data_IF_364976366621
#
_entry.id   IF_364976366621
#
_cell.length_a   1.000
_cell.length_b   1.000
_cell.length_c   1.000
_cell.angle_alpha   90.00
_cell.angle_beta   90.00
_cell.angle_gamma   90.00
#
_symmetry.space_group_name_H-M   'P 1'
#
loop_
_entity.id
_entity.type
_entity.pdbx_description
1 polymer ?
#
# COMPACT_ATOMS: atom_id res chain seq x y z
N UNK A 1 -7.61 29.96 34.01
CA UNK A 1 -8.12 29.77 33.06
C UNK A 1 -7.52 29.93 32.18
N UNK A 2 -6.96 29.35 31.27
CA UNK A 2 -6.71 29.47 29.81
C UNK A 2 -6.95 28.45 28.91
N UNK A 3 -7.51 28.07 27.78
CA UNK A 3 -7.98 26.72 27.04
C UNK A 3 -6.56 27.18 25.99
N UNK A 4 -6.44 26.02 25.38
CA UNK A 4 -5.58 26.01 24.18
C UNK A 4 -4.88 24.89 23.79
N UNK A 5 -5.50 24.17 22.79
CA UNK A 5 -5.36 23.24 21.86
C UNK A 5 -4.19 22.33 21.57
N UNK A 6 -4.41 21.08 21.97
CA UNK A 6 -2.90 20.02 21.94
C UNK A 6 -2.49 20.46 20.33
N UNK A 7 -1.57 19.34 20.04
CA UNK A 7 -1.31 18.70 18.60
C UNK A 7 -1.22 16.83 18.64
N UNK A 8 -1.35 16.94 18.01
CA UNK A 8 -1.50 15.19 17.35
C UNK A 8 -0.05 15.30 16.92
N UNK A 9 1.22 14.41 16.88
CA UNK A 9 2.36 14.26 16.66
C UNK A 9 2.35 12.95 15.82
N UNK A 10 2.53 12.87 14.64
CA UNK A 10 2.82 11.12 13.87
C UNK A 10 3.95 11.24 13.23
N UNK A 11 4.72 11.04 13.31
CA UNK A 11 5.70 10.58 12.70
C UNK A 11 6.44 9.94 11.09
N UNK A 12 5.00 10.52 10.54
CA UNK A 12 5.27 10.96 9.13
C UNK A 12 5.58 12.16 8.43
N UNK A 13 6.15 12.95 7.40
CA UNK A 13 6.11 13.56 6.89
C UNK A 13 5.27 13.89 6.28
N UNK A 14 3.91 15.27 6.43
CA UNK A 14 2.62 15.33 6.13
C UNK A 14 2.32 15.58 4.52
N UNK A 15 3.91 16.09 4.18
CA UNK A 15 3.81 16.09 2.59
C UNK A 15 3.86 14.61 1.57
N UNK A 16 4.44 13.23 2.51
CA UNK A 16 4.34 12.06 2.13
C UNK A 16 3.27 11.57 2.09
N UNK A 17 2.24 12.02 3.22
CA UNK A 17 0.75 11.45 3.87
C UNK A 17 0.14 11.92 2.52
N UNK A 18 0.20 13.40 2.23
CA UNK A 18 -0.77 14.11 0.97
C UNK A 18 -0.48 13.65 0.03
N UNK A 19 0.81 13.35 -0.56
CA UNK A 19 1.28 12.69 -1.33
C UNK A 19 0.74 10.75 -1.74
N UNK A 20 0.86 10.25 -0.97
CA UNK A 20 0.13 9.05 -1.10
C UNK A 20 -1.24 9.23 -1.03
N UNK A 21 -1.82 9.84 -0.78
CA UNK A 21 -2.91 10.07 -0.44
C UNK A 21 -3.84 10.41 -1.97
N UNK A 22 -3.37 11.44 -2.27
CA UNK A 22 -3.48 12.35 -3.95
C UNK A 22 -3.34 11.22 -4.89
N UNK A 23 -2.11 10.33 -4.99
CA UNK A 23 -2.11 9.62 -5.76
C UNK A 23 -2.42 8.66 -5.68
N UNK A 24 -3.27 7.93 -4.72
CA UNK A 24 -4.06 6.51 -4.70
C UNK A 24 -5.77 7.04 -4.87
N UNK A 25 -5.83 8.23 -5.08
CA UNK A 25 -6.66 9.15 -5.32
C UNK A 25 -7.01 9.12 -6.57
N UNK A 26 -6.05 9.65 -7.82
CA UNK A 26 -5.62 9.87 -9.30
C UNK A 26 -6.25 8.72 -9.57
N UNK A 27 -5.22 7.39 -9.33
CA UNK A 27 -5.33 5.82 -9.78
C UNK A 27 -6.78 5.97 -9.43
N UNK A 28 -7.59 5.93 -8.18
CA UNK A 28 -8.81 5.34 -8.07
C UNK A 28 -9.65 6.17 -9.12
N UNK A 29 -9.38 7.21 -9.30
CA UNK A 29 -10.38 8.38 -10.10
C UNK A 29 -10.09 7.51 -11.89
N UNK A 30 -8.83 6.57 -12.03
CA UNK A 30 -8.96 6.07 -13.16
C UNK A 30 -9.27 4.93 -13.35
N UNK A 31 -9.28 4.23 -12.36
CA UNK A 31 -9.79 3.26 -12.13
C UNK A 31 -11.41 2.80 -12.38
N UNK A 32 -11.84 3.86 -11.61
CA UNK A 32 -13.10 4.19 -11.96
C UNK A 32 -13.72 4.49 -13.18
N UNK A 33 -12.99 5.52 -14.16
CA UNK A 33 -12.93 5.67 -15.53
C UNK A 33 -12.65 4.39 -16.51
N UNK A 34 -11.91 3.57 -15.90
CA UNK A 34 -11.75 2.05 -16.87
C UNK A 34 -12.88 0.86 -16.79
N UNK A 35 -13.41 0.87 -15.78
CA UNK A 35 -14.54 0.35 -15.19
C UNK A 35 -16.06 1.03 -15.87
N UNK A 36 -15.67 2.21 -16.20
CA UNK A 36 -16.96 2.77 -16.79
C UNK A 36 -16.94 3.14 -18.29
N UNK A 37 -15.84 2.69 -18.80
CA UNK A 37 -15.75 2.77 -20.19
C UNK A 37 -15.55 1.31 -20.63
N UNK A 38 -14.97 0.11 -19.92
CA UNK A 38 -14.96 -1.10 -20.39
C UNK A 38 -16.53 -1.71 -20.12
N UNK A 39 -17.29 -1.22 -19.19
CA UNK A 39 -18.99 -1.56 -19.07
C UNK A 39 -19.55 -0.89 -20.03
N UNK A 40 -19.67 0.87 -20.08
CA UNK A 40 -20.28 1.38 -21.69
C UNK A 40 -19.79 0.58 -22.85
N UNK A 41 -18.30 0.30 -23.61
CA UNK A 41 -18.58 -0.70 -24.81
C UNK A 41 -18.97 -2.06 -24.61
N UNK A 42 -19.11 -2.51 -23.08
CA UNK A 42 -19.69 -4.08 -23.15
C UNK A 42 -21.41 -4.17 -23.21
N UNK A 43 -21.86 -2.54 -22.82
CA UNK A 43 -22.90 -2.65 -23.18
C UNK A 43 -23.45 -2.35 -24.74
N UNK A 44 -23.17 -1.56 -25.10
CA UNK A 44 -23.26 -1.24 -26.63
C UNK A 44 -22.69 -2.37 -27.34
N UNK A 45 -22.05 -3.18 -27.34
CA UNK A 45 -21.37 -4.09 -27.82
C UNK A 45 -22.65 -5.18 -27.60
N UNK A 46 -22.83 -5.01 -26.87
CA UNK A 46 -24.66 -6.46 -26.18
C UNK A 46 -25.90 -5.85 -27.20
N UNK A 47 -25.82 -4.47 -27.15
CA UNK A 47 -27.23 -3.79 -27.81
C UNK A 47 -26.79 -4.14 -29.39
N UNK A 48 -25.73 -4.23 -29.56
CA UNK A 48 -25.58 -4.54 -30.95
C UNK A 48 -25.67 -5.37 -31.90
N UNK A 49 -25.13 -6.20 -30.70
CA UNK A 49 -25.12 -7.69 -31.16
C UNK A 49 -26.35 -8.97 -31.04
N UNK A 50 -26.97 -8.74 -29.84
CA UNK A 50 -28.42 -9.00 -29.60
C UNK A 50 -28.20 -10.86 -29.43
N UNK A 51 -27.32 -11.17 -29.23
CA UNK A 51 -26.67 -13.11 -29.02
C UNK A 51 -25.54 -12.53 -28.54
N UNK A 52 -25.57 -13.45 -27.60
CA UNK A 52 -24.44 -13.92 -26.62
C UNK A 52 -23.88 -15.07 -27.57
N UNK A 53 -22.95 -15.20 -28.15
CA UNK A 53 -22.36 -16.32 -28.82
C UNK A 53 -21.30 -17.01 -27.64
N UNK A 54 -22.32 -17.48 -26.43
CA UNK A 54 -21.42 -18.02 -25.15
C UNK A 54 -20.73 -19.28 -25.75
N UNK A 55 -20.08 -19.49 -26.92
CA UNK A 55 -19.62 -20.74 -27.47
C UNK A 55 -18.26 -21.45 -26.47
N UNK A 56 -17.33 -20.23 -25.64
CA UNK A 56 -16.62 -20.83 -24.69
C UNK A 56 -16.00 -19.61 -23.61
N UNK A 57 -16.15 -20.27 -22.62
CA UNK A 57 -15.56 -19.27 -21.19
C UNK A 57 -14.04 -18.16 -21.81
N UNK A 58 -13.61 -19.01 -22.80
CA UNK A 58 -12.27 -18.23 -23.30
C UNK A 58 -12.82 -17.27 -23.98
N UNK A 59 -13.78 -16.80 -24.91
CA UNK A 59 -14.28 -15.52 -25.46
C UNK A 59 -14.62 -14.24 -25.01
N UNK A 60 -15.02 -14.94 -23.55
CA UNK A 60 -15.04 -13.44 -22.31
C UNK A 60 -14.31 -13.10 -21.76
N UNK A 61 -13.56 -14.16 -21.47
CA UNK A 61 -11.86 -13.58 -20.72
C UNK A 61 -11.28 -12.75 -22.35
N UNK A 62 -11.39 -12.98 -23.34
CA UNK A 62 -10.42 -12.15 -24.21
C UNK A 62 -11.06 -11.12 -24.70
N UNK A 63 -12.49 -11.01 -24.32
CA UNK A 63 -13.29 -9.48 -24.63
C UNK A 63 -12.27 -8.06 -24.07
N UNK A 64 -11.93 -7.10 -25.01
CA UNK A 64 -10.80 -6.67 -24.45
C UNK A 64 -11.57 -5.63 -23.72
N UNK A 65 -13.45 -5.26 -23.86
CA UNK A 65 -13.85 -4.49 -23.03
C UNK A 65 -14.32 -5.08 -21.35
N UNK A 66 -14.30 -6.28 -21.03
CA UNK A 66 -14.59 -7.23 -19.96
C UNK A 66 -13.04 -7.14 -19.33
N UNK A 67 -11.95 -6.93 -20.29
CA UNK A 67 -10.51 -7.04 -19.93
C UNK A 67 -10.50 -5.52 -19.28
N UNK A 68 -10.74 -4.46 -19.91
CA UNK A 68 -10.49 -3.34 -19.41
C UNK A 68 -11.58 -2.59 -17.55
N UNK A 69 -12.16 -3.88 -17.58
CA UNK A 69 -13.21 -3.46 -16.67
C UNK A 69 -12.73 -4.06 -15.73
N UNK A 70 -12.23 -5.44 -15.54
CA UNK A 70 -11.81 -6.17 -14.72
C UNK A 70 -9.86 -5.55 -14.04
N UNK A 71 -9.47 -5.07 -15.06
CA UNK A 71 -8.30 -4.87 -14.85
C UNK A 71 -8.52 -2.93 -13.97
N UNK A 72 -9.75 -2.19 -14.56
CA UNK A 72 -10.31 -1.37 -14.01
C UNK A 72 -10.72 -1.56 -12.31
N UNK A 73 -11.52 -2.58 -12.54
CA UNK A 73 -11.55 -3.18 -10.82
C UNK A 73 -10.69 -3.50 -10.15
N UNK A 74 -9.65 -3.72 -10.36
CA UNK A 74 -8.51 -4.21 -9.65
C UNK A 74 -7.62 -2.87 -8.65
N UNK A 75 -7.41 -1.91 -10.28
CA UNK A 75 -6.73 -0.63 -9.80
C UNK A 75 -7.95 0.09 -8.94
N UNK A 76 -9.27 -0.17 -9.10
CA UNK A 76 -10.15 0.66 -8.03
C UNK A 76 -9.83 0.35 -6.48
N UNK A 77 -10.19 -1.18 -6.59
CA UNK A 77 -10.12 -1.66 -5.37
C UNK A 77 -9.00 -1.51 -4.35
N UNK A 78 -7.84 -1.83 -5.15
CA UNK A 78 -6.30 -1.33 -4.40
C UNK A 78 -6.08 0.20 -4.17
N UNK A 79 -6.44 0.76 -5.09
CA UNK A 79 -6.05 2.51 -4.92
C UNK A 79 -7.54 3.21 -3.42
N UNK A 80 -8.48 2.28 -3.74
CA UNK A 80 -9.75 2.16 -2.53
C UNK A 80 -8.79 2.29 -1.14
N UNK A 81 -8.10 1.00 -1.15
CA UNK A 81 -7.80 0.44 0.20
C UNK A 81 -6.78 1.33 0.66
N UNK A 82 -6.28 1.54 -0.25
CA UNK A 82 -4.49 3.12 -0.15
C UNK A 82 -5.04 3.92 0.30
N UNK A 83 -6.01 4.66 -0.36
CA UNK A 83 -7.08 5.38 -0.22
C UNK A 83 -7.74 5.73 1.51
N UNK A 84 -8.11 4.77 1.90
CA UNK A 84 -8.73 4.38 3.26
C UNK A 84 -7.04 4.20 3.78
N UNK A 85 -6.41 3.77 3.74
CA UNK A 85 -5.10 3.19 4.47
C UNK A 85 -4.36 4.08 4.87
N UNK A 86 -4.32 5.44 4.14
CA UNK A 86 -3.87 6.69 4.56
C UNK A 86 -4.69 7.24 5.38
N UNK A 87 -6.04 7.49 5.08
CA UNK A 87 -6.48 8.49 5.88
C UNK A 87 -6.98 7.89 7.06
N UNK A 88 -7.00 6.42 7.49
CA UNK A 88 -7.62 5.58 8.81
C UNK A 88 -6.13 5.61 9.81
N UNK A 89 -5.09 6.23 9.92
CA UNK A 89 -3.98 6.38 9.97
C UNK A 89 -3.35 5.01 10.89
N UNK A 90 -3.32 4.31 9.86
CA UNK A 90 -2.98 3.02 9.83
C UNK A 90 -2.06 2.52 10.72
N UNK A 91 -2.13 2.35 12.37
CA UNK A 91 -1.36 1.03 13.51
C UNK A 91 -1.63 -0.26 12.58
N UNK A 92 -2.07 -0.61 11.41
CA UNK A 92 -1.91 -1.72 10.66
C UNK A 92 -0.44 -1.90 9.90
N UNK A 93 -0.20 -0.87 9.14
CA UNK A 93 0.74 -1.13 8.33
C UNK A 93 2.47 -0.83 8.91
N UNK A 94 2.05 -0.52 10.24
CA UNK A 94 3.13 -0.54 11.54
C UNK A 94 3.03 -1.90 12.27
N UNK A 95 1.92 -2.33 12.74
CA UNK A 95 1.90 -4.03 12.89
C UNK A 95 2.34 -4.51 12.03
N UNK A 96 2.40 -4.68 10.42
CA UNK A 96 2.61 -6.48 9.82
C UNK A 96 4.40 -6.03 9.92
N UNK A 97 5.04 -5.13 10.27
CA UNK A 97 6.47 -6.01 10.33
C UNK A 97 6.94 -5.86 11.42
N UNK A 98 6.15 -6.21 13.06
CA UNK A 98 6.73 -6.85 14.04
C UNK A 98 8.16 -6.31 14.62
N UNK A 99 8.47 -5.23 14.13
CA UNK A 99 10.00 -4.12 14.12
C UNK A 99 9.74 -3.58 15.41
N UNK A 100 10.90 -2.62 16.00
CA UNK A 100 11.06 -1.72 16.55
C UNK A 100 12.33 -0.71 15.80
N UNK A 101 12.32 0.58 15.53
CA UNK A 101 13.08 1.51 15.30
C UNK A 101 13.67 0.84 13.65
N UNK A 102 14.60 1.62 13.01
CA UNK A 102 14.87 1.30 11.81
C UNK A 102 15.79 0.51 11.17
N UNK A 103 17.55 0.48 11.63
CA UNK A 103 18.65 -0.10 11.62
C UNK A 103 18.65 -1.56 11.81
N UNK A 104 19.85 -1.82 12.11
CA UNK A 104 20.19 -3.17 13.11
C UNK A 104 20.27 -2.75 14.17
N UNK A 105 20.36 -1.72 14.60
CA UNK A 105 20.21 -1.75 16.09
C UNK A 105 19.01 -1.35 16.64
N UNK A 106 17.84 -1.99 16.16
CA UNK A 106 16.63 -2.20 16.54
C UNK A 106 15.90 -0.94 17.53
N UNK A 107 15.18 -1.43 18.13
CA UNK A 107 14.58 -0.44 19.47
C UNK A 107 15.47 0.33 20.21
N UNK A 108 16.35 0.24 19.76
CA UNK A 108 18.20 1.21 20.33
C UNK A 108 18.09 2.10 19.44
N UNK A 109 17.97 2.26 18.33
CA UNK A 109 17.81 3.80 17.62
C UNK A 109 17.08 4.84 18.40
N UNK A 110 15.86 4.58 19.24
CA UNK A 110 15.43 5.68 19.98
C UNK A 110 15.95 6.17 21.00
N UNK A 111 17.44 5.83 21.48
CA UNK A 111 18.58 6.07 21.93
C UNK A 111 18.92 7.66 21.35
N UNK A 112 19.06 7.79 20.04
CA UNK A 112 19.23 9.09 19.02
C UNK A 112 18.10 10.08 19.38
N UNK A 113 16.99 9.49 19.57
CA UNK A 113 16.11 10.55 19.56
C UNK A 113 15.89 11.70 21.08
N UNK A 114 15.49 12.90 20.78
CA UNK A 114 15.46 14.19 22.18
C UNK A 114 14.81 13.88 23.61
N UNK A 115 13.48 12.96 23.16
CA UNK A 115 12.38 12.73 23.85
C UNK A 115 13.03 11.21 25.06
N UNK A 116 13.77 10.07 24.29
CA UNK A 116 13.72 8.57 24.45
C UNK A 116 15.25 8.41 24.47
N UNK A 117 16.28 9.37 24.49
CA UNK A 117 17.80 9.84 24.85
C UNK A 117 17.81 9.21 26.38
N UNK A 118 18.50 8.91 26.92
CA UNK A 118 19.00 8.11 28.28
C UNK A 118 19.12 9.46 29.42
N UNK A 119 19.88 10.17 28.47
CA UNK A 119 20.42 11.42 28.99
C UNK A 119 19.62 12.43 28.88
N UNK A 120 18.06 12.46 28.37
CA UNK A 120 17.38 14.01 27.97
C UNK A 120 16.42 14.23 29.22
N UNK A 121 16.06 14.94 29.49
CA UNK A 121 14.91 15.53 30.98
C UNK A 121 13.68 14.91 30.81
N UNK A 122 13.43 14.40 29.41
CA UNK A 122 11.97 13.72 29.01
C UNK A 122 11.69 12.59 30.24
N UNK A 123 10.57 12.87 30.47
CA UNK A 123 9.95 11.65 30.84
C UNK A 123 9.36 10.55 30.41
N UNK A 124 9.58 10.14 28.79
CA UNK A 124 9.85 9.36 28.02
C UNK A 124 11.62 8.32 27.72
N UNK A 125 12.34 9.00 28.62
CA UNK A 125 14.12 8.62 28.22
C UNK A 125 14.29 7.17 28.72
N UNK A 126 15.40 6.56 27.99
CA UNK A 126 15.36 4.98 28.01
C UNK A 126 14.36 4.33 27.17
N UNK A 127 13.03 4.84 26.34
CA UNK A 127 12.23 4.15 26.26
C UNK A 127 11.75 3.99 24.99
N UNK A 128 10.95 3.37 24.19
CA UNK A 128 10.54 3.26 22.70
C UNK A 128 9.04 3.50 22.66
N UNK A 129 8.49 3.99 21.63
CA UNK A 129 7.06 4.63 21.12
C UNK A 129 6.26 3.07 21.41
N UNK A 130 5.00 3.46 21.42
CA UNK A 130 3.96 2.65 21.88
C UNK A 130 3.90 1.35 20.61
N UNK A 131 4.19 2.21 19.62
CA UNK A 131 4.40 1.34 18.35
C UNK A 131 5.34 -0.30 18.24
N UNK A 132 6.37 -0.15 19.04
CA UNK A 132 7.00 -1.01 19.33
C UNK A 132 6.60 -2.38 20.41
N UNK A 133 5.47 -1.94 20.82
CA UNK A 133 4.85 -3.26 21.76
C UNK A 133 4.01 -4.04 20.89
N UNK A 134 4.77 -5.31 21.10
CA UNK A 134 3.73 -6.49 21.02
C UNK A 134 2.53 -6.78 21.02
N UNK A 135 2.05 -6.58 22.46
CA UNK A 135 0.65 -6.79 22.92
C UNK A 135 0.09 -5.23 23.49
N UNK A 136 0.01 -4.49 23.04
CA UNK A 136 -0.11 -3.41 23.32
C UNK A 136 -1.72 -3.26 24.20
N UNK A 137 -2.36 -4.26 23.57
CA UNK A 137 -4.04 -4.87 24.10
C UNK A 137 -3.82 -5.94 25.01
N UNK A 138 -3.96 -6.22 25.98
CA UNK A 138 -4.32 -7.44 26.57
C UNK A 138 -5.81 -7.68 26.31
N UNK A 139 -6.21 -8.83 25.74
CA UNK A 139 -7.20 -9.08 25.63
C UNK A 139 -8.07 -9.63 26.83
N UNK A 140 -7.94 -10.05 28.01
CA UNK A 140 -7.99 -10.37 29.07
C UNK A 140 -8.62 -9.43 30.01
N UNK A 141 -8.24 -8.33 29.90
CA UNK A 141 -8.67 -7.08 30.95
C UNK A 141 -8.86 -5.91 30.62
N UNK A 142 -8.94 -5.69 28.95
CA UNK A 142 -9.35 -4.42 28.20
C UNK A 142 -8.56 -3.23 27.94
N UNK A 143 -7.23 -3.67 28.90
CA UNK A 143 -6.77 -2.79 29.07
C UNK A 143 -5.64 -2.26 28.03
N UNK A 144 -5.67 -1.29 27.50
CA UNK A 144 -4.06 -0.53 26.74
C UNK A 144 -2.72 -0.45 27.23
N UNK A 145 -2.08 -0.99 27.48
CA UNK A 145 -0.63 -1.08 28.06
C UNK A 145 -0.02 -0.01 27.27
N UNK A 146 -0.43 1.31 27.08
CA UNK A 146 0.19 2.48 26.54
C UNK A 146 1.86 2.47 26.78
N UNK A 147 2.34 1.98 28.10
CA UNK A 147 3.64 2.07 29.19
C UNK A 147 4.51 0.98 28.63
N UNK A 148 3.91 -0.07 27.49
CA UNK A 148 5.04 -0.93 27.74
C UNK A 148 6.57 -0.95 27.15
N UNK A 149 6.76 0.41 26.35
CA UNK A 149 7.74 1.10 26.16
C UNK A 149 8.89 1.74 27.09
N UNK A 150 8.25 2.28 28.29
CA UNK A 150 8.76 3.01 29.48
C UNK A 150 9.89 2.52 29.97
N UNK A 151 11.20 3.14 29.73
CA UNK A 151 12.27 2.46 30.14
C UNK A 151 12.60 1.50 30.04
N UNK A 152 12.09 1.16 28.20
CA UNK A 152 12.87 -0.47 28.05
C UNK A 152 14.24 -0.76 27.74
N UNK A 153 14.86 0.00 27.28
CA UNK A 153 16.27 0.41 26.93
C UNK A 153 17.20 0.00 28.08
N UNK A 154 16.35 0.45 29.50
CA UNK A 154 17.25 -0.26 30.31
C UNK A 154 17.56 -1.99 31.04
N UNK A 155 16.70 -2.45 30.41
CA UNK A 155 16.62 -3.90 30.77
C UNK A 155 17.72 -4.96 30.20
N UNK A 156 18.11 -6.12 30.12
CA UNK A 156 18.19 -6.80 28.80
C UNK A 156 17.62 -7.45 28.03
N UNK A 157 18.22 -7.23 26.52
CA UNK A 157 17.29 -7.89 25.55
C UNK A 157 16.45 -8.92 25.67
N UNK A 158 16.93 -9.81 26.46
CA UNK A 158 15.96 -11.46 27.27
C UNK A 158 14.48 -10.92 27.30
N UNK A 159 14.70 -9.61 27.96
CA UNK A 159 13.12 -9.42 28.78
C UNK A 159 12.70 -8.05 28.26
N UNK A 160 13.13 -7.13 27.82
CA UNK A 160 13.01 -6.25 26.29
C UNK A 160 12.20 -7.16 25.19
N UNK A 161 12.02 -8.06 25.03
CA UNK A 161 11.52 -8.97 23.81
C UNK A 161 10.79 -9.58 24.28
N UNK A 162 9.84 -9.31 25.57
CA UNK A 162 8.68 -9.89 25.92
C UNK A 162 7.64 -8.82 26.03
N UNK A 163 8.00 -7.34 25.97
CA UNK A 163 7.15 -6.26 25.78
C UNK A 163 7.15 -5.70 24.29
N UNK A 164 8.40 -5.38 23.92
CA UNK A 164 8.72 -4.78 22.54
C UNK A 164 9.48 -5.50 21.57
N UNK A 165 9.26 -5.77 20.25
CA UNK A 165 10.01 -6.02 19.00
C UNK A 165 11.42 -5.69 18.96
N UNK A 166 12.12 -6.01 19.81
CA UNK A 166 13.77 -5.70 19.48
C UNK A 166 14.56 -5.51 18.30
N UNK A 167 13.58 -6.16 17.12
CA UNK A 167 14.40 -6.22 16.03
C UNK A 167 13.72 -4.76 14.97
N UNK A 168 15.02 -4.36 14.02
CA UNK A 168 14.83 -3.28 13.40
C UNK A 168 13.83 -3.20 12.22
N UNK A 169 13.09 -2.78 11.54
CA UNK A 169 12.16 -2.83 10.03
C UNK A 169 13.07 -3.02 8.78
N UNK A 170 14.37 -2.39 8.87
CA UNK A 170 15.44 -2.48 7.41
C UNK A 170 15.17 -3.74 7.57
N UNK A 171 15.83 -4.80 8.33
CA UNK A 171 16.14 -6.53 8.22
C UNK A 171 15.10 -7.36 8.59
N UNK A 172 14.19 -6.49 8.46
CA UNK A 172 12.62 -7.42 8.28
C UNK A 172 12.35 -7.43 7.13
N UNK A 173 12.32 -6.25 6.72
CA UNK A 173 12.01 -6.15 5.06
C UNK A 173 12.84 -6.50 4.10
N UNK A 174 14.23 -6.55 4.73
CA UNK A 174 15.21 -7.07 3.51
C UNK A 174 15.03 -8.52 3.37
N UNK A 175 14.80 -9.07 4.91
CA UNK A 175 14.84 -10.34 5.08
C UNK A 175 14.05 -11.13 4.46
N UNK A 176 12.22 -10.29 4.52
CA UNK A 176 11.39 -10.32 3.19
C UNK A 176 11.46 -10.82 2.04
N UNK A 177 12.04 -9.53 1.81
CA UNK A 177 12.30 -8.91 0.23
C UNK A 177 13.38 -10.31 -0.56
N UNK A 178 14.13 -10.83 0.25
CA UNK A 178 15.41 -11.88 -0.25
C UNK A 178 14.62 -12.93 -0.40
N UNK A 179 13.34 -13.39 0.52
CA UNK A 179 13.00 -14.74 0.07
C UNK A 179 11.71 -14.31 -0.57
N UNK A 180 11.34 -13.67 -0.97
CA UNK A 180 9.91 -13.18 -1.99
C UNK A 180 10.58 -12.53 -3.21
N UNK A 181 12.01 -12.48 -3.42
CA UNK A 181 12.62 -11.68 -4.59
C UNK A 181 12.66 -12.22 -5.90
N UNK A 182 11.99 -13.88 -5.93
CA UNK A 182 11.76 -14.94 -6.66
C UNK A 182 9.80 -13.92 -7.47
N UNK A 183 9.02 -13.96 -6.68
CA UNK A 183 7.87 -13.83 -6.61
C UNK A 183 7.46 -12.61 -7.37
N UNK A 184 8.36 -11.16 -6.60
CA UNK A 184 8.16 -9.64 -7.03
C UNK A 184 8.84 -9.93 -8.63
N UNK A 185 10.03 -10.17 -8.56
CA UNK A 185 10.62 -9.89 -10.01
C UNK A 185 9.55 -10.51 -11.38
N UNK A 186 9.14 -11.96 -10.54
CA UNK A 186 8.29 -12.74 -11.77
C UNK A 186 6.66 -11.72 -12.22
N UNK A 187 6.27 -11.11 -10.96
CA UNK A 187 5.20 -10.12 -10.78
C UNK A 187 5.52 -9.03 -11.85
N UNK A 188 6.63 -8.22 -11.60
CA UNK A 188 7.22 -7.14 -12.25
C UNK A 188 7.67 -7.44 -13.74
N UNK A 189 8.03 -8.59 -14.23
CA UNK A 189 8.39 -9.05 -15.35
C UNK A 189 6.91 -9.31 -16.23
N UNK A 190 5.98 -9.95 -15.79
CA UNK A 190 4.90 -10.18 -16.29
C UNK A 190 3.88 -8.89 -16.45
N UNK A 191 4.10 -8.00 -15.63
CA UNK A 191 3.12 -6.68 -16.17
C UNK A 191 4.29 -6.00 -16.74
N UNK A 192 5.34 -5.79 -17.02
CA UNK A 192 6.42 -5.32 -17.81
C UNK A 192 6.06 -5.94 -19.55
N UNK A 193 5.70 -7.25 -19.51
CA UNK A 193 5.74 -8.25 -20.59
C UNK A 193 4.35 -7.45 -20.96
N UNK A 194 2.84 -7.52 -20.40
CA UNK A 194 1.52 -7.17 -20.16
C UNK A 194 1.84 -5.87 -20.66
N UNK A 195 2.36 -4.67 -20.51
CA UNK A 195 2.68 -3.93 -21.20
C UNK A 195 3.09 -3.02 -22.36
N UNK A 196 4.27 -4.02 -22.35
CA UNK A 196 4.80 -3.81 -23.89
C UNK A 196 4.20 -4.82 -25.17
N UNK A 197 3.02 -5.67 -24.25
CA UNK A 197 1.92 -5.97 -25.90
C UNK A 197 0.74 -5.66 -25.98
N UNK A 198 0.50 -4.92 -24.84
CA UNK A 198 -0.58 -3.21 -24.89
C UNK A 198 0.23 -2.12 -26.00
N UNK A 199 1.35 -1.47 -25.51
CA UNK A 199 2.06 -1.11 -26.55
C UNK A 199 1.84 -1.39 -28.42
N UNK A 200 2.16 -2.65 -28.34
CA UNK A 200 2.38 -2.85 -29.54
C UNK A 200 1.02 -3.39 -30.47
N UNK A 201 -0.29 -3.87 -29.77
CA UNK A 201 -1.44 -3.28 -30.32
C UNK A 201 -2.17 -2.10 -30.75
N UNK A 202 -1.76 -0.99 -29.65
CA UNK A 202 -2.23 0.38 -29.54
C UNK A 202 -1.09 1.17 -30.85
N UNK A 203 -0.18 0.43 -31.47
CA UNK A 203 0.56 0.59 -32.94
C UNK A 203 0.13 -0.01 -33.66
N UNK A 204 -0.35 -0.98 -33.55
CA UNK A 204 -0.79 -1.82 -34.87
C UNK A 204 -2.34 -1.56 -35.38
N UNK A 205 -3.06 -0.85 -34.08
CA UNK A 205 -3.95 -0.20 -34.30
C UNK A 205 -4.18 0.70 -34.88
N UNK A 206 -3.35 1.90 -34.46
CA UNK A 206 -2.89 3.23 -35.33
C UNK A 206 -2.71 3.37 -36.67
N UNK A 207 -1.26 2.34 -37.03
CA UNK A 207 -1.53 2.07 -38.60
C UNK A 207 -2.72 1.38 -39.60
N UNK A 208 -3.65 0.85 -38.47
CA UNK A 208 -4.98 0.29 -39.20
C UNK A 208 -5.71 1.74 -39.72
N UNK A 209 -5.74 2.57 -38.72
CA UNK A 209 -6.70 3.99 -38.51
C UNK A 209 -6.27 4.71 -39.82
N UNK A 210 -4.69 4.79 -40.07
CA UNK A 210 -4.20 5.50 -41.25
C UNK A 210 -4.40 4.87 -43.03
N UNK A 211 -3.96 3.65 -41.91
CA UNK A 211 -5.12 2.98 -43.43
C UNK A 211 -6.29 2.96 -43.74
N UNK A 212 -7.29 3.12 -43.17
CA UNK A 212 -8.55 3.32 -43.03
C UNK A 212 -8.31 4.96 -43.83
N UNK A 213 -8.30 5.86 -43.47
CA UNK A 213 -8.18 7.17 -43.71
C UNK A 213 -7.83 7.78 -45.24
N UNK A 214 -6.23 7.08 -45.48
CA UNK A 214 -5.88 6.95 -46.81
C UNK A 214 -6.85 6.53 -48.04
N UNK A 215 -7.94 5.49 -47.31
CA UNK A 215 -8.71 4.96 -48.63
C UNK A 215 -10.05 6.08 -48.43
N UNK A 216 -10.39 6.60 -47.54
CA UNK A 216 -11.52 8.08 -47.86
C UNK A 216 -11.04 9.36 -48.39
N UNK A 217 -9.47 9.18 -48.87
CA UNK A 217 -9.06 10.68 -49.80
C UNK A 217 -9.01 10.57 -51.01
N UNK A 218 -9.21 9.19 -52.00
CA UNK A 218 -9.00 9.12 -52.81
C UNK A 218 -10.80 8.64 -53.18
#
# INVERSE_FOLDING_TARGET
MHRRRGPNFTYVSGCVKYMIFVLNFIFWLFGGLLIAVGLYAFIDKWQATGLIKLDTVYDVMLNISLLIALLGGVVFIVSFAGCVGALRENTCLLKFFHCCGLTSDGYMDWSKNEYFNCSSPSVERCGVPFSCCINATDISSGLVNIMCGYGVQNYPVAEASKRVWTSGCIEIVRSWAERNLYTIASVALAVALAQLFVIYLAKTLEGQIELQKARWQT
#
